data_IF_655229528524
#
_entry.id   IF_655229528524
#
_cell.length_a   1.000
_cell.length_b   1.000
_cell.length_c   1.000
_cell.angle_alpha   90.00
_cell.angle_beta   90.00
_cell.angle_gamma   90.00
#
_symmetry.space_group_name_H-M   'P 1'
#
loop_
_entity.id
_entity.type
_entity.pdbx_description
1 polymer ?
#
# COMPACT_ATOMS: atom_id res chain seq x y z
N UNK A 1 1.07 -4.09 -7.42
CA UNK A 1 1.93 -4.25 -8.73
C UNK A 1 2.84 -5.84 -8.48
N UNK A 2 3.31 -6.15 -9.33
CA UNK A 2 4.70 -7.27 -9.13
C UNK A 2 5.91 -6.67 -9.13
N UNK A 3 6.21 -5.32 -9.95
CA UNK A 3 7.38 -4.38 -10.03
C UNK A 3 7.22 -3.29 -9.67
N UNK A 4 7.94 -2.66 -9.06
CA UNK A 4 7.60 -1.53 -9.37
C UNK A 4 7.65 -0.35 -10.68
N UNK A 5 6.84 0.91 -10.34
CA UNK A 5 6.30 1.17 -11.81
C UNK A 5 6.00 0.66 -12.94
N UNK A 6 5.02 -0.39 -12.58
CA UNK A 6 4.01 -0.54 -13.62
C UNK A 6 2.76 -1.21 -12.90
N UNK A 7 1.36 -1.27 -14.06
CA UNK A 7 0.31 -1.68 -13.57
C UNK A 7 0.29 -3.48 -13.99
N UNK A 8 1.44 -3.99 -13.08
CA UNK A 8 0.79 -5.94 -13.74
C UNK A 8 0.66 -6.28 -12.25
N UNK A 9 -0.36 -6.91 -12.01
CA UNK A 9 -0.35 -7.22 -10.47
C UNK A 9 -0.51 -9.10 -10.53
N UNK A 10 0.05 -9.39 -11.67
CA UNK A 10 0.20 -11.17 -12.22
C UNK A 10 1.15 -11.83 -11.29
N UNK A 11 1.32 -12.27 -10.51
CA UNK A 11 2.53 -13.04 -9.82
C UNK A 11 2.71 -12.20 -8.14
N UNK A 12 2.08 -11.16 -8.22
CA UNK A 12 2.28 -10.10 -7.00
C UNK A 12 2.24 -10.42 -5.90
N UNK A 13 3.37 -11.09 -4.77
CA UNK A 13 3.06 -11.36 -3.29
C UNK A 13 2.38 -10.23 -2.93
N UNK A 14 2.54 -8.90 -2.91
CA UNK A 14 1.76 -7.66 -2.44
C UNK A 14 0.36 -8.00 -2.99
N UNK A 15 0.12 -8.36 -3.88
CA UNK A 15 -1.61 -8.44 -3.76
C UNK A 15 -2.13 -9.54 -3.43
N UNK A 16 -1.42 -10.72 -3.03
CA UNK A 16 -1.81 -11.43 -2.21
C UNK A 16 -1.93 -11.02 -0.98
N UNK A 17 -0.65 -10.37 -0.16
CA UNK A 17 -0.66 -9.87 1.45
C UNK A 17 -2.33 -9.13 1.24
N UNK A 18 -1.97 -8.07 0.43
CA UNK A 18 -3.11 -6.95 0.50
C UNK A 18 -4.92 -7.86 0.87
N UNK A 19 -4.85 -8.33 -0.59
CA UNK A 19 -6.09 -8.98 -0.61
C UNK A 19 -6.36 -9.94 0.87
N UNK A 20 -5.79 -10.46 1.41
CA UNK A 20 -5.66 -11.11 2.94
C UNK A 20 -6.25 -10.25 3.77
N UNK A 21 -5.16 -8.99 4.10
CA UNK A 21 -5.49 -8.25 5.04
C UNK A 21 -6.91 -7.53 4.59
N UNK A 22 -7.45 -6.88 3.07
CA UNK A 22 -8.39 -6.53 3.00
C UNK A 22 -9.80 -7.77 3.19
N UNK A 23 -9.77 -8.71 3.09
CA UNK A 23 -10.35 -9.98 3.90
C UNK A 23 -10.76 -10.42 4.95
N UNK A 24 -9.60 -9.57 5.49
CA UNK A 24 -9.97 -9.91 7.44
C UNK A 24 -10.30 -8.80 7.86
N UNK A 25 -9.85 -7.32 7.53
CA UNK A 25 -10.15 -6.01 8.12
C UNK A 25 -11.21 -5.03 7.51
N UNK A 26 -11.32 -5.74 6.28
CA UNK A 26 -12.46 -4.90 5.11
C UNK A 26 -12.41 -3.34 4.80
N UNK A 27 -13.23 -2.54 5.07
CA UNK A 27 -13.07 -0.96 5.08
C UNK A 27 -12.23 -0.61 5.42
N UNK A 28 -11.54 -1.17 6.83
CA UNK A 28 -10.11 -0.63 7.21
C UNK A 28 -8.62 -0.45 6.37
N UNK A 29 -9.27 -1.09 5.59
CA UNK A 29 -7.89 -1.15 4.61
C UNK A 29 -8.19 -0.30 3.19
N UNK A 30 -7.00 0.58 3.43
CA UNK A 30 -6.68 1.44 2.07
C UNK A 30 -5.66 1.12 1.24
N UNK A 31 -5.86 0.56 -0.07
CA UNK A 31 -4.82 0.31 -0.95
C UNK A 31 -4.02 1.71 -1.98
N UNK A 32 -3.11 1.80 -1.57
CA UNK A 32 -2.51 2.64 -2.85
C UNK A 32 -1.74 2.20 -3.71
N UNK A 33 -2.19 2.41 -5.10
CA UNK A 33 -1.32 1.70 -5.79
C UNK A 33 -1.28 2.89 -7.02
N UNK A 34 -0.09 3.65 -7.57
CA UNK A 34 -0.03 4.90 -8.24
C UNK A 34 -0.36 4.88 -9.35
N UNK A 35 -0.23 3.41 -10.13
CA UNK A 35 -0.63 3.26 -11.33
C UNK A 35 -2.11 2.43 -11.72
N UNK A 36 -2.35 2.08 -10.49
CA UNK A 36 -3.71 1.65 -11.13
C UNK A 36 -4.83 2.18 -11.07
N UNK A 37 -5.99 2.25 -11.92
CA UNK A 37 -7.38 2.87 -11.88
C UNK A 37 -8.17 2.37 -11.35
N UNK A 38 -8.49 0.91 -10.64
CA UNK A 38 -9.30 0.41 -9.84
C UNK A 38 -8.58 -1.20 -8.83
N UNK A 39 -8.95 -1.21 -8.03
CA UNK A 39 -8.48 -2.35 -7.28
C UNK A 39 -8.79 -3.59 -8.52
N UNK A 40 -7.83 -4.76 -8.30
CA UNK A 40 -8.12 -6.23 -8.89
C UNK A 40 -9.46 -6.61 -8.20
N UNK A 41 -10.15 -7.87 -9.09
CA UNK A 41 -11.34 -8.55 -8.05
C UNK A 41 -11.19 -9.29 -7.26
N UNK A 42 -9.68 -9.32 -6.58
CA UNK A 42 -9.57 -10.22 -5.37
C UNK A 42 -9.70 -9.73 -4.13
N UNK A 43 -10.33 -8.21 -4.37
CA UNK A 43 -10.76 -7.48 -3.31
C UNK A 43 -12.21 -7.17 -3.66
N UNK A 44 -12.91 -8.06 -4.18
CA UNK A 44 -14.38 -7.98 -4.65
C UNK A 44 -14.98 -8.28 -3.02
N UNK A 45 -15.76 -7.41 -2.45
CA UNK A 45 -16.76 -7.92 -1.80
C UNK A 45 -15.70 -7.59 0.19
N UNK A 46 -14.44 -7.10 -0.29
CA UNK A 46 -13.78 -7.24 1.09
C UNK A 46 -14.20 -5.63 1.71
N UNK A 47 -14.73 -4.44 1.10
CA UNK A 47 -15.03 -3.28 1.28
C UNK A 47 -13.75 -2.95 1.39
N UNK A 48 -12.33 -3.03 0.82
CA UNK A 48 -11.43 -2.14 0.58
C UNK A 48 -11.22 -1.41 -0.03
N UNK A 49 -11.00 -0.11 0.08
CA UNK A 49 -10.66 1.39 -1.09
C UNK A 49 -9.20 1.69 -1.65
N UNK A 50 -9.29 1.42 -2.36
CA UNK A 50 -8.48 2.24 -3.58
C UNK A 50 -8.31 3.58 -3.14
N UNK A 51 -7.11 4.49 -2.57
CA UNK A 51 -7.32 5.67 -2.35
C UNK A 51 -5.32 6.20 -2.73
N UNK A 52 -5.62 7.86 -3.16
CA UNK A 52 -3.94 8.09 -2.73
C UNK A 52 -3.14 8.26 -2.03
N UNK A 53 -1.94 8.45 -2.21
CA UNK A 53 -1.01 8.28 -1.16
C UNK A 53 -1.20 9.38 0.15
N UNK A 54 -1.31 10.48 -0.45
CA UNK A 54 -1.75 11.69 0.32
C UNK A 54 -3.09 11.03 1.65
N UNK A 55 -3.84 10.86 1.02
CA UNK A 55 -5.07 9.96 1.83
C UNK A 55 -4.85 8.86 2.69
N UNK A 56 -3.48 8.05 2.15
CA UNK A 56 -3.46 7.09 3.03
C UNK A 56 -2.41 7.41 4.23
N UNK A 57 -1.43 8.85 4.05
CA UNK A 57 -0.50 9.11 4.83
C UNK A 57 -1.24 9.57 5.92
N UNK A 58 -2.50 10.25 5.66
CA UNK A 58 -3.60 11.29 6.68
C UNK A 58 -4.31 10.66 7.67
N UNK A 59 -5.20 9.36 6.70
CA UNK A 59 -5.70 8.69 7.67
C UNK A 59 -5.51 7.07 8.14
N UNK A 60 -4.41 6.43 7.68
CA UNK A 60 -4.14 5.21 8.09
C UNK A 60 -3.07 5.46 9.59
N UNK A 61 -3.37 4.39 10.30
CA UNK A 61 -2.53 4.46 11.83
C UNK A 61 -1.23 3.26 11.70
N UNK A 62 -1.55 3.20 10.10
CA UNK A 62 -0.67 1.84 10.06
C UNK A 62 -0.34 1.53 8.55
N UNK A 63 0.68 1.62 8.40
CA UNK A 63 1.42 2.03 6.42
C UNK A 63 2.34 1.02 6.38
N UNK A 64 2.13 -0.04 5.58
CA UNK A 64 2.82 -0.74 4.85
C UNK A 64 3.43 -1.13 3.60
N UNK A 65 5.01 -1.16 3.30
CA UNK A 65 5.32 -0.95 2.17
C UNK A 65 5.28 -2.50 1.82
N UNK A 66 4.65 -2.92 0.56
CA UNK A 66 4.58 -4.12 0.22
C UNK A 66 5.82 -3.72 -1.64
N UNK A 67 5.62 -2.73 -1.91
CA UNK A 67 6.11 -2.53 -3.88
C UNK A 67 7.28 -1.45 -3.79
N UNK A 68 8.31 -1.33 -3.92
CA UNK A 68 9.13 -0.24 -4.04
C UNK A 68 8.97 1.25 -4.98
N UNK A 69 7.60 1.61 -5.42
CA UNK A 69 7.36 2.19 -6.20
C UNK A 69 8.04 3.82 -6.20
N UNK A 70 8.96 4.35 -6.95
CA UNK A 70 9.67 5.11 -6.76
C UNK A 70 9.00 6.59 -6.00
N UNK A 71 7.87 6.68 -5.81
CA UNK A 71 6.77 8.08 -5.56
C UNK A 71 6.81 7.54 -4.09
N UNK A 72 6.63 6.27 -3.60
CA UNK A 72 7.07 6.30 -1.83
C UNK A 72 8.44 6.50 -1.49
N UNK A 73 9.54 6.12 -2.20
CA UNK A 73 10.79 6.80 -2.04
C UNK A 73 11.06 8.27 -1.33
N UNK A 74 10.05 9.33 -1.97
CA UNK A 74 10.36 10.29 -1.71
C UNK A 74 9.61 11.14 -0.61
N UNK A 75 9.14 9.84 -0.05
CA UNK A 75 8.13 10.44 1.19
C UNK A 75 9.05 10.80 2.39
N UNK A 76 8.87 12.54 2.82
CA UNK A 76 9.82 12.62 4.09
C UNK A 76 9.06 11.96 5.21
N UNK A 77 10.10 11.75 5.98
CA UNK A 77 10.04 11.04 7.48
C UNK A 77 8.58 11.74 8.20
N UNK A 78 8.75 13.01 8.51
CA UNK A 78 7.66 13.66 9.06
C UNK A 78 6.14 13.59 8.79
N UNK A 79 6.03 13.24 7.70
CA UNK A 79 4.50 12.80 6.70
C UNK A 79 4.56 11.16 7.18
N UNK A 80 5.00 10.65 8.12
CA UNK A 80 4.66 9.01 8.22
C UNK A 80 5.08 8.67 9.66
N UNK A 81 5.43 10.42 10.67
CA UNK A 81 5.27 9.98 12.08
C UNK A 81 4.13 10.00 13.18
N UNK A 82 3.24 10.12 12.24
CA UNK A 82 1.91 9.62 13.23
C UNK A 82 1.37 8.11 12.67
N UNK A 83 2.00 7.41 12.08
CA UNK A 83 1.93 6.12 11.52
C UNK A 83 3.13 4.96 12.12
N UNK A 84 2.43 3.38 12.48
CA UNK A 84 2.99 2.48 12.76
C UNK A 84 3.73 1.94 11.11
N UNK A 85 4.62 2.06 10.78
CA UNK A 85 5.53 1.92 9.31
C UNK A 85 6.02 0.12 9.38
N UNK A 86 5.78 -0.57 8.65
CA UNK A 86 6.58 -1.80 8.23
C UNK A 86 7.02 -1.78 6.69
N UNK A 87 8.28 -1.39 6.55
CA UNK A 87 8.85 -1.20 5.59
C UNK A 87 9.46 -2.68 5.15
N UNK A 88 8.65 -3.64 4.38
CA UNK A 88 9.16 -4.85 3.54
C UNK A 88 9.92 -4.33 2.36
N UNK A 89 10.36 -3.54 2.26
CA UNK A 89 11.06 -3.01 0.40
C UNK A 89 12.50 -2.47 1.37
N UNK A 90 12.90 -2.00 2.80
CA UNK A 90 14.04 -1.51 3.06
C UNK A 90 14.24 0.35 2.31
N UNK A 91 13.37 0.80 1.75
CA UNK A 91 12.87 1.52 0.80
C UNK A 91 13.27 3.26 1.64
N UNK A 92 12.85 3.22 3.14
CA UNK A 92 12.87 4.06 4.37
C UNK A 92 14.13 3.96 5.42
N UNK A 93 15.35 4.26 5.29
CA UNK A 93 16.34 4.13 5.79
C UNK A 93 15.90 4.20 7.29
N UNK A 94 15.01 5.30 7.83
CA UNK A 94 14.79 5.70 9.19
C UNK A 94 14.03 4.81 10.03
N UNK A 95 13.44 4.10 9.31
CA UNK A 95 12.40 2.66 9.69
C UNK A 95 13.10 1.59 10.40
N UNK A 96 14.11 1.49 10.53
CA UNK A 96 15.15 0.49 11.00
C UNK A 96 14.91 0.40 12.42
#
# INVERSE_FOLDING_TARGET
AFKANIDDFRESPARFVAAGLAREFGARIHVVEPYAGSLPPEFDGSGATLVDLDTALEECGIIVVLVDHDIFKVVPPEERQGALVYDTRGIWPDVA
#
